data_IF_192144731853
#
_entry.id   IF_192144731853
#
_cell.length_a   1.000
_cell.length_b   1.000
_cell.length_c   1.000
_cell.angle_alpha   90.00
_cell.angle_beta   90.00
_cell.angle_gamma   90.00
#
_symmetry.space_group_name_H-M   'P 1'
#
loop_
_entity.id
_entity.type
_entity.pdbx_description
1 polymer ?
#
# COMPACT_ATOMS: atom_id res chain seq x y z
N UNK A 1 -22.34 2.22 -1.64
CA UNK A 1 -21.64 1.42 -0.83
C UNK A 1 -21.12 2.35 -0.19
N UNK A 2 -20.51 3.06 0.96
CA UNK A 2 -20.24 4.99 1.26
C UNK A 2 -18.42 4.55 0.96
N UNK A 3 -18.05 5.57 0.54
CA UNK A 3 -16.83 5.92 0.29
C UNK A 3 -16.02 6.49 1.94
N UNK A 4 -15.32 6.07 2.62
CA UNK A 4 -14.62 6.06 3.51
C UNK A 4 -13.40 7.22 2.79
N UNK A 5 -12.39 6.50 2.28
CA UNK A 5 -11.29 7.27 1.74
C UNK A 5 -11.10 7.38 0.46
N UNK A 6 -12.18 9.08 -0.34
CA UNK A 6 -11.79 9.24 -1.58
C UNK A 6 -10.27 9.43 -2.72
N UNK A 7 -9.69 9.63 -1.79
CA UNK A 7 -8.06 9.88 -2.36
C UNK A 7 -7.34 8.62 -1.52
N UNK A 8 -7.35 7.31 -2.46
CA UNK A 8 -6.61 6.06 -1.44
C UNK A 8 -5.52 5.22 -2.94
N UNK A 9 -4.92 4.92 -2.68
CA UNK A 9 -4.20 4.06 -3.50
C UNK A 9 -4.37 2.26 -2.69
N UNK A 10 -3.86 1.61 -3.75
CA UNK A 10 -3.89 -0.14 -3.52
C UNK A 10 -1.94 -0.46 -4.26
N UNK A 11 -1.39 -0.92 -3.83
CA UNK A 11 -0.24 -1.76 -4.04
C UNK A 11 -0.15 -3.32 -4.62
N UNK A 12 0.07 -3.63 -5.65
CA UNK A 12 0.59 -4.86 -6.11
C UNK A 12 1.98 -5.28 -5.85
N UNK A 13 2.39 -5.38 -4.76
CA UNK A 13 4.17 -5.21 -4.55
C UNK A 13 4.35 -7.05 -5.03
N UNK A 14 5.96 -6.65 -6.06
CA UNK A 14 6.62 -7.73 -6.48
C UNK A 14 7.64 -7.45 -6.03
N UNK A 15 8.73 -8.79 -6.43
CA UNK A 15 10.13 -8.44 -6.37
C UNK A 15 11.03 -7.17 -6.91
N UNK A 16 10.68 -7.24 -8.05
CA UNK A 16 11.03 -5.87 -9.19
C UNK A 16 10.85 -4.78 -9.33
N UNK A 17 9.32 -5.02 -8.99
CA UNK A 17 8.10 -4.07 -9.11
C UNK A 17 7.00 -3.94 -8.76
N UNK A 18 6.37 -2.60 -8.80
CA UNK A 18 5.43 -1.98 -7.53
C UNK A 18 4.48 -1.65 -8.66
N UNK A 19 3.04 -2.32 -8.59
CA UNK A 19 1.84 -1.52 -9.41
C UNK A 19 0.87 -1.23 -8.61
N UNK A 20 0.98 0.17 -9.00
CA UNK A 20 0.07 1.00 -8.19
C UNK A 20 -0.78 1.56 -8.55
N UNK A 21 -2.53 1.49 -8.04
CA UNK A 21 -3.23 1.79 -8.30
C UNK A 21 -3.81 2.60 -7.77
N UNK A 22 -4.24 4.43 -7.92
CA UNK A 22 -4.81 5.31 -7.35
C UNK A 22 -6.00 5.72 -7.64
N UNK A 23 -6.76 5.78 -6.60
CA UNK A 23 -8.32 5.71 -6.86
C UNK A 23 -8.89 7.33 -6.43
N UNK A 24 -9.18 7.86 -7.14
CA UNK A 24 -9.35 9.57 -7.36
C UNK A 24 -10.94 9.68 -7.38
N UNK A 25 -11.52 9.80 -5.93
CA UNK A 25 -13.56 10.26 -5.94
C UNK A 25 -13.51 11.82 -5.80
N UNK A 26 -14.23 11.81 -6.59
CA UNK A 26 -14.78 13.38 -6.88
C UNK A 26 -16.14 13.46 -7.00
N UNK A 27 -16.93 13.47 -5.97
CA UNK A 27 -18.56 13.61 -5.99
C UNK A 27 -19.04 12.30 -6.24
N UNK A 28 -19.75 11.86 -7.70
CA UNK A 28 -20.20 10.90 -8.24
C UNK A 28 -19.15 10.29 -9.14
N UNK A 29 -18.01 11.52 -9.21
CA UNK A 29 -17.05 10.45 -10.34
C UNK A 29 -15.86 9.92 -9.63
N UNK A 30 -15.45 8.99 -10.14
CA UNK A 30 -14.60 8.20 -10.22
C UNK A 30 -13.26 7.84 -11.11
N UNK A 31 -11.93 8.45 -11.19
CA UNK A 31 -10.86 8.25 -11.67
C UNK A 31 -9.99 6.90 -10.96
N UNK A 32 -9.22 6.15 -12.02
CA UNK A 32 -8.34 5.24 -11.24
C UNK A 32 -7.53 5.27 -12.56
N UNK A 33 -5.69 6.00 -11.98
CA UNK A 33 -4.91 5.75 -12.80
C UNK A 33 -3.97 4.62 -12.22
N UNK A 34 -3.49 4.00 -12.72
CA UNK A 34 -2.49 2.84 -13.01
C UNK A 34 -0.55 2.96 -13.78
N UNK A 35 -0.02 2.81 -12.44
CA UNK A 35 1.57 3.22 -12.79
C UNK A 35 2.43 2.10 -11.95
N UNK A 36 3.13 1.37 -13.19
CA UNK A 36 4.30 0.50 -12.24
C UNK A 36 5.62 0.78 -12.48
N UNK A 37 6.08 1.18 -10.83
CA UNK A 37 7.48 1.84 -10.61
C UNK A 37 8.50 0.62 -10.16
N UNK A 38 9.49 0.67 -9.86
CA UNK A 38 10.67 0.21 -9.87
C UNK A 38 11.15 -0.53 -8.02
N UNK A 39 11.10 -1.71 -7.82
CA UNK A 39 11.57 -1.89 -6.21
C UNK A 39 13.45 -1.28 -5.87
N UNK A 40 13.83 -0.78 -6.72
CA UNK A 40 14.58 0.03 -5.90
C UNK A 40 14.41 1.48 -4.77
N UNK A 41 15.06 1.79 -4.69
CA UNK A 41 15.21 3.34 -3.77
C UNK A 41 14.71 4.46 -4.69
N UNK A 42 15.60 4.88 -6.09
CA UNK A 42 14.73 5.80 -6.83
C UNK A 42 13.15 5.17 -7.09
N UNK A 43 12.99 4.12 -7.60
CA UNK A 43 11.52 3.86 -7.83
C UNK A 43 10.95 4.42 -6.94
N UNK A 44 11.17 3.77 -5.56
CA UNK A 44 10.16 3.72 -4.91
C UNK A 44 9.94 5.49 -4.09
N UNK A 45 11.07 5.99 -3.85
CA UNK A 45 10.78 7.62 -3.99
C UNK A 45 10.06 8.34 -4.90
N UNK A 46 9.87 7.73 -6.50
CA UNK A 46 9.13 8.23 -7.56
C UNK A 46 7.29 7.74 -7.72
N UNK A 47 7.43 6.93 -6.54
CA UNK A 47 6.11 6.09 -6.01
C UNK A 47 5.42 6.75 -5.14
N UNK A 48 6.26 7.49 -4.00
CA UNK A 48 5.67 7.81 -3.13
C UNK A 48 5.40 9.88 -3.67
N UNK A 49 6.30 10.37 -4.27
CA UNK A 49 5.91 11.34 -4.82
C UNK A 49 4.40 11.39 -6.03
N UNK A 50 4.47 9.95 -6.78
CA UNK A 50 3.32 10.53 -7.53
C UNK A 50 2.11 10.05 -6.50
N UNK A 51 2.05 9.24 -6.01
CA UNK A 51 1.28 9.19 -4.69
C UNK A 51 0.65 10.92 -4.17
N UNK A 52 1.82 11.02 -3.68
CA UNK A 52 1.71 12.81 -3.11
C UNK A 52 1.15 13.79 -4.06
N UNK A 53 1.72 13.69 -5.18
CA UNK A 53 0.74 14.44 -6.14
C UNK A 53 -0.72 14.45 -6.76
N UNK A 54 -1.29 13.06 -6.72
CA UNK A 54 -2.37 12.82 -6.59
C UNK A 54 -3.17 12.66 -4.84
N UNK A 55 -2.59 13.28 -4.18
CA UNK A 55 -3.15 13.56 -2.85
C UNK A 55 -3.97 12.44 -2.19
N UNK A 56 -3.30 11.79 -2.37
CA UNK A 56 -4.13 10.07 -1.55
C UNK A 56 -3.39 10.29 -0.57
N UNK A 57 -4.60 9.80 0.38
CA UNK A 57 -4.67 9.72 2.01
C UNK A 57 -3.60 8.85 2.38
N UNK A 58 -5.02 7.42 1.90
CA UNK A 58 -4.22 5.83 2.55
C UNK A 58 -3.88 5.33 1.06
N UNK A 59 -3.31 4.21 1.53
CA UNK A 59 -2.31 3.51 0.75
C UNK A 59 -2.03 1.90 1.60
N UNK A 60 -2.80 1.05 0.59
CA UNK A 60 -3.15 -0.33 1.15
C UNK A 60 -1.82 -1.30 -0.04
N UNK A 61 -1.22 -2.18 1.15
CA UNK A 61 -0.37 -3.34 0.45
C UNK A 61 -0.43 -4.40 0.87
N UNK A 62 -0.46 -5.76 0.18
CA UNK A 62 -0.60 -6.70 0.28
C UNK A 62 0.65 -7.55 1.40
N UNK A 63 0.16 -8.06 2.74
CA UNK A 63 1.25 -8.35 3.43
C UNK A 63 1.53 -10.59 3.08
N UNK A 64 1.75 -10.10 2.02
CA UNK A 64 2.67 -11.15 1.18
C UNK A 64 3.94 -11.56 1.52
N UNK A 65 4.92 -12.47 1.80
CA UNK A 65 6.04 -12.65 1.61
C UNK A 65 6.67 -11.49 2.20
N UNK A 66 7.86 -11.16 1.88
CA UNK A 66 9.04 -10.31 2.40
C UNK A 66 9.15 -8.35 1.98
N UNK A 67 8.56 -8.75 0.64
CA UNK A 67 8.70 -7.85 -0.60
C UNK A 67 8.12 -6.25 -0.37
N UNK A 68 7.02 -6.21 0.71
CA UNK A 68 6.25 -5.14 0.93
C UNK A 68 7.33 -4.23 1.97
N UNK A 69 7.89 -4.94 2.78
CA UNK A 69 8.61 -3.89 3.82
C UNK A 69 9.38 -2.77 3.32
N UNK A 70 10.32 -3.13 1.96
CA UNK A 70 10.73 -1.88 1.43
C UNK A 70 10.20 -0.77 1.15
N UNK A 71 8.85 -1.17 0.47
CA UNK A 71 7.85 -0.30 0.10
C UNK A 71 7.22 0.69 1.44
N UNK A 72 7.02 -0.43 1.95
CA UNK A 72 6.29 -0.27 3.27
C UNK A 72 7.40 1.29 4.06
N UNK A 73 8.36 0.89 4.32
CA UNK A 73 9.38 1.28 5.12
C UNK A 73 9.81 2.86 4.45
N UNK A 74 10.10 3.10 3.19
CA UNK A 74 9.87 4.06 2.21
C UNK A 74 8.62 5.15 2.26
N UNK A 75 7.20 4.54 2.27
CA UNK A 75 6.29 4.85 2.23
C UNK A 75 5.84 5.85 3.76
N UNK A 76 6.27 5.02 4.84
CA UNK A 76 5.99 5.53 5.85
C UNK A 76 6.71 6.95 6.55
N UNK A 77 7.69 7.78 5.69
CA UNK A 77 8.26 9.17 5.11
C UNK A 77 7.19 9.83 4.99
N UNK A 78 6.37 9.70 4.26
CA UNK A 78 5.35 10.60 3.86
C UNK A 78 4.14 10.79 4.81
N UNK A 79 3.11 11.13 4.22
CA UNK A 79 1.83 11.74 4.68
C UNK A 79 0.78 10.64 4.92
N UNK A 80 1.55 9.26 4.30
CA UNK A 80 -0.14 8.56 4.17
C UNK A 80 -0.18 7.77 5.20
N UNK A 81 -1.78 7.32 5.38
CA UNK A 81 -2.00 6.28 6.22
C UNK A 81 -1.54 5.37 5.27
N UNK A 82 -0.95 4.47 5.94
CA UNK A 82 -0.69 2.98 5.25
C UNK A 82 -1.25 1.92 6.03
N UNK A 83 -1.50 1.02 5.16
CA UNK A 83 -2.54 -0.33 5.72
C UNK A 83 -1.81 -1.67 5.08
N UNK A 84 -1.59 -2.93 5.96
CA UNK A 84 -0.88 -3.36 5.34
C UNK A 84 -2.26 -4.54 5.73
N UNK A 85 -2.60 -5.34 4.00
CA UNK A 85 -3.87 -5.78 4.29
C UNK A 85 -3.19 -7.70 4.36
N UNK A 86 -4.56 -8.48 4.95
CA UNK A 86 -4.41 -9.52 4.86
C UNK A 86 -5.04 -10.28 3.67
N UNK A 87 -4.03 -10.30 2.79
CA UNK A 87 -3.95 -11.23 1.36
C UNK A 87 -5.08 -12.27 1.50
N UNK A 88 -5.59 -13.33 2.16
CA UNK A 88 -6.53 -14.07 2.74
C UNK A 88 -7.93 -13.56 2.90
N UNK A 89 -7.72 -12.38 3.51
CA UNK A 89 -9.15 -11.38 3.52
C UNK A 89 -9.75 -11.08 2.45
N UNK A 90 -8.59 -10.29 1.58
CA UNK A 90 -8.51 -9.85 0.51
C UNK A 90 -9.04 -10.22 -0.86
N UNK A 91 -8.57 -11.67 -0.98
CA UNK A 91 -9.06 -12.98 -1.82
C UNK A 91 -10.53 -13.02 -1.65
N UNK A 92 -10.78 -13.29 -0.02
CA UNK A 92 -12.37 -13.61 0.13
C UNK A 92 -13.30 -12.81 -0.08
N UNK A 93 -13.33 -11.59 -0.32
CA UNK A 93 -14.24 -10.52 -0.21
C UNK A 93 -15.41 -10.53 -1.76
N UNK A 94 -16.47 -10.99 -1.48
CA UNK A 94 -17.26 -11.21 -2.68
C UNK A 94 -17.34 -9.84 -3.40
N UNK A 95 -17.33 -10.21 -5.09
CA UNK A 95 -17.90 -9.06 -5.85
C UNK A 95 -17.07 -8.09 -6.59
N UNK A 96 -15.62 -8.94 -7.10
CA UNK A 96 -14.56 -8.67 -7.61
C UNK A 96 -15.12 -9.48 -9.39
N UNK A 97 -14.74 -8.50 -9.98
CA UNK A 97 -15.13 -8.78 -11.42
C UNK A 97 -13.49 -9.63 -12.01
N UNK A 98 -13.61 -10.83 -12.63
CA UNK A 98 -12.52 -11.41 -13.35
C UNK A 98 -11.57 -10.60 -13.55
N UNK A 99 -11.61 -9.47 -14.47
CA UNK A 99 -10.38 -8.61 -15.28
C UNK A 99 -10.03 -7.70 -14.26
N UNK A 100 -10.65 -7.45 -13.23
CA UNK A 100 -9.91 -6.22 -12.14
C UNK A 100 -8.87 -6.99 -11.73
N UNK A 101 -7.84 -6.17 -12.25
CA UNK A 101 -6.08 -6.30 -11.30
C UNK A 101 -6.07 -5.87 -9.91
N UNK A 102 -5.19 -6.81 -9.40
CA UNK A 102 -4.85 -6.81 -7.65
C UNK A 102 -4.83 -5.32 -7.06
N UNK A 103 -3.76 -4.69 -7.89
CA UNK A 103 -4.20 -3.05 -7.27
C UNK A 103 -4.84 -2.68 -7.23
N UNK A 104 -5.97 -2.43 -7.94
CA UNK A 104 -7.02 -2.02 -8.56
C UNK A 104 -8.16 -2.08 -7.31
N UNK A 105 -8.63 -3.53 -7.28
CA UNK A 105 -9.42 -4.34 -6.02
C UNK A 105 -8.72 -4.32 -5.15
N UNK A 106 -7.78 -3.66 -4.17
CA UNK A 106 -7.34 -3.38 -3.18
C UNK A 106 -7.41 -2.18 -2.95
N UNK A 107 -7.02 -1.12 -4.19
CA UNK A 107 -7.90 0.13 -3.64
C UNK A 107 -9.23 0.69 -3.78
N UNK A 108 -9.93 -0.16 -4.57
CA UNK A 108 -11.43 -0.59 -4.42
C UNK A 108 -12.02 -1.19 -2.72
N UNK A 109 -11.07 -1.93 -2.44
CA UNK A 109 -11.88 -2.31 -1.17
C UNK A 109 -11.43 -1.21 -0.13
N UNK A 110 -9.76 -0.94 -0.17
CA UNK A 110 -9.33 0.63 0.82
C UNK A 110 -10.80 1.69 0.79
N UNK A 111 -10.92 2.21 -0.40
CA UNK A 111 -12.18 3.34 -0.64
C UNK A 111 -13.35 2.87 0.58
N UNK A 112 -13.73 1.52 0.22
CA UNK A 112 -14.66 1.55 1.12
C UNK A 112 -15.05 1.00 2.51
N UNK A 113 -13.47 0.94 3.28
CA UNK A 113 -12.98 -0.07 4.29
C UNK A 113 -13.10 -1.51 5.02
N UNK A 114 -12.77 -1.94 3.35
CA UNK A 114 -13.56 -3.20 3.31
C UNK A 114 -12.02 -3.94 3.33
N UNK A 115 -10.97 -3.61 3.62
CA UNK A 115 -9.97 -4.23 4.35
C UNK A 115 -9.60 -3.92 5.44
N UNK A 116 -9.13 -5.27 5.90
CA UNK A 116 -8.77 -6.11 7.39
C UNK A 116 -7.35 -5.90 7.50
N UNK A 117 -6.45 -5.10 8.19
CA UNK A 117 -5.18 -4.66 8.29
C UNK A 117 -4.66 -6.11 9.19
N UNK A 118 -3.51 -6.17 8.77
CA UNK A 118 -2.47 -7.15 9.39
C UNK A 118 -1.38 -6.33 10.43
N UNK A 119 -1.07 -7.09 11.48
CA UNK A 119 -0.01 -6.19 12.36
C UNK A 119 0.73 -5.71 11.63
N UNK A 120 1.66 -4.57 12.13
CA UNK A 120 2.50 -3.76 11.61
C UNK A 120 3.08 -3.01 13.24
N UNK A 121 4.41 -3.48 13.26
CA UNK A 121 4.98 -2.40 14.76
C UNK A 121 4.77 -1.26 14.20
N UNK A 122 4.74 -0.19 15.01
CA UNK A 122 4.47 1.27 14.92
C UNK A 122 6.45 1.66 14.70
N UNK A 123 6.45 2.49 13.96
CA UNK A 123 8.11 3.38 13.97
C UNK A 123 8.74 3.48 14.66
N UNK A 124 8.60 3.74 15.61
CA UNK A 124 9.46 3.27 17.20
C UNK A 124 10.08 1.73 17.51
N UNK A 125 8.97 1.06 17.52
CA UNK A 125 9.14 -0.32 17.51
C UNK A 125 9.35 -0.90 16.72
N UNK A 126 9.81 -0.59 15.50
CA UNK A 126 10.23 -1.20 14.83
C UNK A 126 12.22 -0.21 14.19
N UNK A 127 12.31 0.64 14.59
CA UNK A 127 13.69 1.32 15.17
C UNK A 127 14.22 0.41 16.14
N UNK A 128 13.98 0.44 16.99
CA UNK A 128 14.42 -0.41 18.71
C UNK A 128 14.70 -2.27 18.16
N UNK A 129 13.96 -2.48 17.01
CA UNK A 129 14.25 -3.84 16.45
C UNK A 129 15.16 -3.76 15.38
N UNK A 130 15.52 -2.84 15.14
CA UNK A 130 16.59 -2.62 13.71
C UNK A 130 17.96 -2.94 14.78
N UNK A 131 17.77 -1.52 15.63
CA UNK A 131 18.99 -1.18 16.65
C UNK A 131 19.20 -2.56 17.18
N UNK A 132 18.31 -3.57 17.95
CA UNK A 132 19.00 -4.62 18.93
C UNK A 132 19.29 -5.62 18.01
N UNK A 133 18.68 -5.48 16.48
CA UNK A 133 19.70 -6.63 15.52
C UNK A 133 21.14 -6.32 15.32
N UNK A 134 21.29 -4.94 15.20
CA UNK A 134 22.54 -4.39 14.80
C UNK A 134 23.56 -4.73 15.54
N UNK A 135 23.16 -4.51 16.89
CA UNK A 135 23.94 -4.37 18.42
C UNK A 135 24.75 -6.05 18.30
N UNK A 136 23.46 -6.99 18.07
CA UNK A 136 23.65 -8.68 18.27
C UNK A 136 24.42 -8.85 16.92
N UNK A 137 24.62 -8.21 15.75
CA UNK A 137 25.77 -8.23 14.92
C UNK A 137 27.12 -7.82 15.14
N UNK A 138 27.21 -7.17 16.15
CA UNK A 138 28.18 -6.29 16.03
C UNK A 138 28.97 -7.18 17.30
N UNK A 139 28.47 -7.85 18.28
CA UNK A 139 28.95 -8.62 19.16
C UNK A 139 29.06 -9.82 18.79
#
# INVERSE_FOLDING_TARGET
MEVLYPRCAGLDVHKDTVVASARLAAGRDVTVEVQTFATTTAGLLALSAWLAERGCTHVAMEATGVHWKPVWHVLSDGDFALVLANAAQVKNVPGRKTDVADATWLAYLLAHGLVRASFVPDAPTQALRVLLRTRKQLV
#
